data_IF_349567688055
#
_entry.id   IF_349567688055
#
_cell.length_a   1.000
_cell.length_b   1.000
_cell.length_c   1.000
_cell.angle_alpha   90.00
_cell.angle_beta   90.00
_cell.angle_gamma   90.00
#
_symmetry.space_group_name_H-M   'P 1'
#
loop_
_entity.id
_entity.type
_entity.pdbx_description
1 polymer ?
#
# COMPACT_ATOMS: atom_id res chain seq x y z
N UNK A 1 -24.82 -4.70 -22.19
CA UNK A 1 -23.89 -4.35 -21.56
C UNK A 1 -23.99 -2.91 -20.80
N UNK A 2 -23.83 -2.84 -19.59
CA UNK A 2 -23.68 -1.75 -19.07
C UNK A 2 -22.27 -1.38 -19.04
N UNK A 3 -22.09 -0.06 -19.81
CA UNK A 3 -20.64 0.08 -20.10
C UNK A 3 -20.30 0.86 -18.84
N UNK A 4 -19.02 0.79 -18.09
CA UNK A 4 -18.94 1.48 -17.04
C UNK A 4 -18.40 2.62 -17.54
N UNK A 5 -19.51 3.95 -16.12
CA UNK A 5 -19.16 5.42 -17.00
C UNK A 5 -17.98 5.73 -17.19
N UNK A 6 -17.05 6.38 -17.48
CA UNK A 6 -15.58 6.49 -17.60
C UNK A 6 -15.18 7.48 -16.08
N UNK A 7 -16.17 8.63 -15.92
CA UNK A 7 -15.73 9.43 -15.23
C UNK A 7 -16.41 8.27 -13.68
N UNK A 8 -16.80 7.65 -13.24
CA UNK A 8 -16.68 6.70 -11.70
C UNK A 8 -15.53 5.70 -11.72
N UNK A 9 -14.81 5.61 -12.78
CA UNK A 9 -13.25 4.71 -12.61
C UNK A 9 -12.40 5.69 -12.89
N UNK A 10 -12.39 7.08 -12.90
CA UNK A 10 -11.42 8.11 -13.10
C UNK A 10 -11.33 8.21 -11.65
N UNK A 11 -12.85 8.61 -10.97
CA UNK A 11 -12.87 9.00 -9.68
C UNK A 11 -12.45 7.81 -8.76
N UNK A 12 -12.37 7.01 -8.86
CA UNK A 12 -12.12 5.70 -7.99
C UNK A 12 -10.39 5.62 -8.35
N UNK A 13 -9.74 5.85 -9.21
CA UNK A 13 -8.20 6.04 -9.69
C UNK A 13 -7.61 7.35 -8.96
N UNK A 14 -8.48 8.24 -9.16
CA UNK A 14 -7.88 9.29 -8.13
C UNK A 14 -7.48 9.09 -6.90
N UNK A 15 -8.89 9.04 -6.23
CA UNK A 15 -8.68 8.44 -4.85
C UNK A 15 -8.00 7.20 -4.49
N UNK A 16 -7.67 6.12 -5.14
CA UNK A 16 -6.32 5.27 -5.09
C UNK A 16 -4.79 6.38 -5.45
N UNK A 17 -4.99 6.54 -6.17
CA UNK A 17 -3.61 7.76 -6.31
C UNK A 17 -3.58 8.76 -5.30
N UNK A 18 -4.57 9.62 -4.66
CA UNK A 18 -4.89 10.26 -3.44
C UNK A 18 -4.13 9.31 -2.19
N UNK A 19 -4.38 8.30 -2.15
CA UNK A 19 -4.15 7.41 -1.16
C UNK A 19 -2.74 7.12 -0.81
N UNK A 20 -2.46 6.24 -2.30
CA UNK A 20 -1.14 5.99 -2.65
C UNK A 20 0.15 6.97 -2.28
N UNK A 21 -0.45 8.01 -2.95
CA UNK A 21 0.53 9.58 -2.67
C UNK A 21 0.70 9.85 -0.88
N UNK A 22 -0.45 9.88 -0.62
CA UNK A 22 -0.41 10.59 0.72
C UNK A 22 0.08 8.90 1.99
N UNK A 23 0.16 7.99 1.58
CA UNK A 23 1.07 6.68 2.06
C UNK A 23 2.44 6.53 1.58
N UNK A 24 2.93 7.09 0.80
CA UNK A 24 4.42 7.32 0.24
C UNK A 24 4.60 8.81 0.92
N UNK A 25 4.15 9.65 1.02
CA UNK A 25 4.46 10.96 1.71
C UNK A 25 4.51 10.85 3.18
N UNK A 26 3.90 9.80 3.86
CA UNK A 26 3.43 9.39 5.12
C UNK A 26 4.84 8.38 5.39
N UNK A 27 5.25 7.23 4.71
CA UNK A 27 6.44 6.55 4.64
C UNK A 27 7.50 7.19 4.19
N UNK A 28 7.27 7.74 3.66
CA UNK A 28 9.02 8.59 2.88
C UNK A 28 9.02 10.41 3.08
N UNK A 29 8.90 10.52 4.38
CA UNK A 29 9.12 11.65 4.89
C UNK A 29 10.42 11.65 4.94
N UNK A 30 11.26 11.97 4.01
CA UNK A 30 13.04 11.52 3.54
C UNK A 30 13.16 13.09 4.62
N UNK A 31 13.96 12.73 5.45
CA UNK A 31 14.03 13.80 6.79
C UNK A 31 15.55 14.49 6.19
N UNK A 32 15.95 14.54 4.50
CA UNK A 32 17.22 15.26 3.78
C UNK A 32 17.00 16.48 4.35
N UNK A 33 16.58 17.40 4.19
CA UNK A 33 16.21 19.12 4.24
C UNK A 33 16.39 19.17 6.18
N UNK A 34 17.43 20.29 5.96
CA UNK A 34 17.97 20.34 7.39
C UNK A 34 16.52 21.08 8.33
N UNK A 35 15.87 21.97 7.98
CA UNK A 35 14.75 22.79 8.55
C UNK A 35 13.49 21.35 8.86
N UNK A 36 13.67 20.39 8.35
CA UNK A 36 12.32 18.99 8.29
C UNK A 36 11.93 18.91 9.47
N UNK A 37 12.88 18.77 11.01
CA UNK A 37 12.59 18.72 12.41
C UNK A 37 11.79 19.89 12.85
N UNK A 38 12.25 21.24 12.28
CA UNK A 38 11.58 22.50 12.50
C UNK A 38 9.85 22.65 11.97
N UNK A 39 10.00 22.08 10.48
CA UNK A 39 8.40 21.72 9.81
C UNK A 39 7.56 21.31 10.36
N UNK A 40 8.30 19.89 10.40
CA UNK A 40 7.23 18.52 11.52
C UNK A 40 7.02 18.89 12.90
N UNK A 41 7.83 19.83 12.98
CA UNK A 41 7.29 20.24 14.92
C UNK A 41 6.27 21.23 14.63
N UNK A 42 6.36 22.31 13.94
CA UNK A 42 5.16 23.21 13.10
C UNK A 42 3.86 22.38 13.22
N UNK A 43 3.91 21.63 12.11
CA UNK A 43 2.72 20.90 11.44
C UNK A 43 1.89 20.23 12.97
N UNK A 44 3.03 19.71 14.06
CA UNK A 44 2.25 18.64 15.04
C UNK A 44 1.43 19.92 15.72
N UNK A 45 1.95 21.42 16.07
CA UNK A 45 1.83 22.23 16.87
C UNK A 45 0.55 22.96 16.33
N UNK A 46 -0.06 22.83 14.29
CA UNK A 46 -0.95 23.30 14.18
C UNK A 46 -2.05 22.08 14.41
N UNK A 47 -1.91 21.13 15.05
CA UNK A 47 -3.26 20.55 15.08
C UNK A 47 -4.13 20.53 16.54
N UNK A 48 -2.91 21.40 17.79
CA UNK A 48 -3.81 21.09 18.84
C UNK A 48 -4.53 22.87 19.02
N UNK A 49 -4.77 23.69 18.17
CA UNK A 49 -5.71 24.75 18.44
C UNK A 49 -6.45 25.21 16.50
N UNK A 50 -6.11 25.06 15.58
CA UNK A 50 -7.01 24.74 14.84
C UNK A 50 -7.80 23.81 14.19
N UNK A 51 -8.72 24.84 13.32
CA UNK A 51 -9.88 24.06 13.04
C UNK A 51 -9.55 23.26 11.72
N UNK A 52 -8.10 22.78 11.61
CA UNK A 52 -7.49 22.14 10.22
C UNK A 52 -8.00 20.77 10.67
N UNK A 53 -7.95 19.73 9.99
CA UNK A 53 -8.09 18.41 10.10
C UNK A 53 -7.38 17.43 9.45
N UNK A 54 -5.86 17.96 10.05
CA UNK A 54 -4.50 17.53 9.71
C UNK A 54 -4.05 17.14 11.29
N UNK A 55 -4.48 15.51 11.30
CA UNK A 55 -3.78 14.86 12.60
C UNK A 55 -2.71 14.20 11.38
N UNK A 56 -1.38 14.23 12.24
CA UNK A 56 -0.75 13.07 11.96
C UNK A 56 -0.40 12.14 12.20
N UNK A 57 -0.44 11.08 11.24
CA UNK A 57 -0.45 9.63 11.98
C UNK A 57 -0.21 8.86 13.03
N UNK A 58 -1.05 8.41 13.72
CA UNK A 58 -0.39 7.62 15.21
C UNK A 58 -0.60 6.04 14.72
N UNK A 59 0.63 5.48 15.38
CA UNK A 59 0.80 4.34 15.06
C UNK A 59 0.53 3.54 16.67
N UNK A 60 -0.46 2.34 16.96
CA UNK A 60 -0.21 1.68 18.02
C UNK A 60 0.60 0.53 17.82
N UNK A 61 1.89 0.40 18.44
CA UNK A 61 2.95 -0.59 17.91
C UNK A 61 3.07 -1.92 19.07
N UNK A 62 2.99 -3.09 18.85
CA UNK A 62 3.27 -4.18 19.92
C UNK A 62 4.59 -4.44 19.53
N UNK A 63 5.41 -5.05 20.80
CA UNK A 63 6.58 -5.78 20.40
C UNK A 63 6.68 -6.70 19.78
N UNK A 64 7.13 -7.68 19.38
CA UNK A 64 6.91 -8.87 18.88
C UNK A 64 8.12 -9.93 18.64
N UNK A 65 9.41 -9.33 18.61
CA UNK A 65 10.77 -9.67 18.87
C UNK A 65 10.99 -10.02 20.13
N UNK A 66 11.20 -11.28 20.51
CA UNK A 66 11.66 -11.76 21.80
C UNK A 66 12.83 -11.33 23.27
N UNK A 67 13.61 -10.29 22.06
CA UNK A 67 14.78 -10.13 23.01
C UNK A 67 14.16 -8.75 23.17
N UNK A 68 12.99 -8.01 22.79
CA UNK A 68 12.69 -6.95 23.15
C UNK A 68 13.27 -6.03 21.99
N UNK A 69 12.67 -4.70 21.74
CA UNK A 69 13.34 -4.11 20.85
C UNK A 69 14.06 -3.20 20.98
N UNK A 70 15.17 -2.60 20.89
CA UNK A 70 16.32 -1.45 20.74
C UNK A 70 15.87 -0.20 20.69
N UNK A 71 16.03 0.98 21.56
CA UNK A 71 15.21 2.58 21.44
C UNK A 71 16.27 2.86 20.77
N UNK A 72 16.17 3.86 20.05
CA UNK A 72 17.57 4.90 19.84
C UNK A 72 17.19 6.84 19.74
N UNK A 73 18.16 7.15 19.76
CA UNK A 73 17.76 8.29 19.58
C UNK A 73 17.65 8.72 18.54
N UNK A 74 18.26 8.88 17.91
CA UNK A 74 18.30 8.87 15.93
C UNK A 74 17.44 7.62 14.98
N UNK A 75 17.44 8.23 14.06
CA UNK A 75 16.80 7.58 13.18
C UNK A 75 17.62 6.20 12.43
N UNK A 76 19.00 6.46 12.37
CA UNK A 76 20.33 5.34 11.83
C UNK A 76 20.37 4.97 13.01
N UNK A 77 20.30 3.58 12.20
CA UNK A 77 21.16 2.32 13.44
C UNK A 77 22.59 2.55 14.26
N UNK A 78 23.52 3.04 13.08
CA UNK A 78 25.04 3.11 13.33
C UNK A 78 25.81 3.91 13.53
N UNK A 79 24.89 5.33 13.45
CA UNK A 79 25.36 6.78 14.23
C UNK A 79 24.67 7.09 15.57
N UNK A 80 23.99 6.34 16.05
CA UNK A 80 23.11 6.84 17.17
C UNK A 80 23.33 5.81 18.48
N UNK A 81 23.14 6.56 19.56
CA UNK A 81 23.32 6.09 20.82
C UNK A 81 21.66 5.01 21.10
N UNK A 82 21.72 4.13 21.76
CA UNK A 82 20.55 2.73 22.57
C UNK A 82 20.82 3.58 23.76
N UNK A 83 19.00 3.99 23.67
CA UNK A 83 18.41 5.00 25.07
C UNK A 83 17.76 4.67 25.73
N UNK A 84 17.50 3.07 25.07
CA UNK A 84 16.42 1.89 26.41
C UNK A 84 16.07 1.02 25.34
N UNK A 85 15.33 0.44 25.71
CA UNK A 85 14.53 -0.66 25.07
C UNK A 85 12.83 -0.96 25.70
N UNK A 86 12.60 -1.95 24.81
CA UNK A 86 11.09 -2.09 24.70
C UNK A 86 10.91 -3.68 25.01
N UNK A 87 10.20 -4.22 26.19
CA UNK A 87 9.96 -5.55 26.48
C UNK A 87 9.52 -6.11 25.48
N UNK A 88 8.80 -7.64 25.31
CA UNK A 88 8.47 -8.04 24.31
C UNK A 88 7.07 -7.78 25.03
N UNK A 89 5.77 -8.10 23.80
CA UNK A 89 4.35 -7.91 24.29
C UNK A 89 4.20 -6.21 24.51
N UNK A 90 4.75 -5.47 25.23
CA UNK A 90 5.22 -4.23 24.82
C UNK A 90 4.39 -3.22 24.16
N UNK A 91 3.26 -2.78 24.30
CA UNK A 91 2.32 -2.00 23.62
C UNK A 91 2.47 -0.26 23.31
N UNK A 92 3.07 0.41 22.64
CA UNK A 92 3.78 1.48 22.76
C UNK A 92 3.44 2.25 21.38
N UNK A 93 2.80 3.44 21.58
CA UNK A 93 2.13 4.48 20.66
C UNK A 93 3.30 5.39 19.61
N UNK A 94 4.00 5.15 18.62
CA UNK A 94 4.72 6.05 17.23
C UNK A 94 3.76 7.04 17.07
N UNK A 95 4.31 8.17 16.23
CA UNK A 95 3.99 9.00 16.24
C UNK A 95 4.46 9.77 14.94
N UNK A 96 5.58 8.86 13.88
CA UNK A 96 6.27 8.98 13.39
C UNK A 96 6.55 7.83 12.51
N UNK A 97 6.87 7.32 11.48
CA UNK A 97 7.09 6.33 10.47
C UNK A 97 7.99 6.42 9.18
N UNK A 98 9.39 6.12 9.41
CA UNK A 98 10.58 6.57 8.47
C UNK A 98 11.62 5.56 7.79
N UNK A 99 12.15 5.79 6.97
CA UNK A 99 12.71 4.39 6.33
C UNK A 99 14.21 5.31 6.15
N UNK A 100 15.01 4.68 7.26
CA UNK A 100 16.50 5.44 7.29
C UNK A 100 17.34 4.82 5.93
N UNK A 101 18.56 5.55 6.18
CA UNK A 101 19.78 5.00 4.92
C UNK A 101 20.07 4.10 4.07
N UNK A 102 19.69 2.74 5.68
CA UNK A 102 20.05 1.19 5.28
C UNK A 102 18.53 0.63 4.61
N UNK A 103 17.61 1.32 4.56
CA UNK A 103 16.62 0.59 3.92
C UNK A 103 15.65 0.10 4.93
N UNK A 104 15.74 0.48 6.20
CA UNK A 104 15.11 0.04 7.73
C UNK A 104 13.97 0.52 7.83
N UNK A 105 12.86 0.74 8.20
CA UNK A 105 11.41 0.84 8.43
C UNK A 105 11.53 1.30 9.88
N UNK A 106 11.28 2.44 10.29
CA UNK A 106 11.31 3.05 11.61
C UNK A 106 10.30 3.29 12.43
N UNK A 107 10.22 3.34 13.53
CA UNK A 107 8.59 4.08 14.30
C UNK A 107 9.34 5.06 15.34
N UNK A 108 9.49 6.36 15.31
CA UNK A 108 9.24 7.66 16.25
C UNK A 108 8.30 7.69 17.28
N UNK A 109 8.84 6.73 18.58
CA UNK A 109 7.75 6.74 19.83
C UNK A 109 8.28 7.71 20.48
N UNK A 110 7.82 8.32 22.07
CA UNK A 110 7.79 9.13 22.91
C UNK A 110 9.02 8.59 23.44
N UNK A 111 9.63 7.80 23.39
CA UNK A 111 11.24 6.73 24.04
C UNK A 111 12.20 7.29 22.99
N UNK A 112 12.04 7.36 22.05
CA UNK A 112 13.17 7.58 20.73
C UNK A 112 12.51 6.38 19.47
N UNK A 113 13.21 5.87 18.72
CA UNK A 113 13.50 5.17 17.78
C UNK A 113 12.98 3.73 17.57
N UNK A 114 12.44 3.40 17.35
CA UNK A 114 12.34 1.59 17.08
C UNK A 114 12.24 1.17 15.87
N UNK A 115 12.56 0.35 15.54
CA UNK A 115 13.00 -0.52 14.19
C UNK A 115 11.73 -1.70 13.27
N UNK A 116 10.86 -2.16 12.71
CA UNK A 116 9.99 -2.76 12.55
C UNK A 116 10.88 -3.82 12.56
N UNK A 117 11.76 -4.44 11.77
CA UNK A 117 12.38 -5.68 11.47
C UNK A 117 14.20 -5.63 11.81
N UNK A 118 14.59 -6.52 11.93
CA UNK A 118 16.30 -6.94 12.38
C UNK A 118 17.02 -6.31 11.01
N UNK A 119 18.25 -6.08 11.09
CA UNK A 119 18.66 -5.83 9.70
C UNK A 119 19.37 -7.58 9.56
N UNK A 120 19.66 -7.70 8.22
CA UNK A 120 20.63 -8.45 7.60
C UNK A 120 19.39 -9.56 7.11
N UNK A 121 20.16 -10.90 6.56
CA UNK A 121 19.58 -12.25 6.29
C UNK A 121 18.16 -12.54 7.03
N UNK A 122 17.12 -12.22 7.37
CA UNK A 122 16.46 -12.98 7.96
C UNK A 122 15.18 -11.57 7.90
N UNK A 123 14.95 -10.34 8.55
CA UNK A 123 14.69 -9.00 8.45
C UNK A 123 12.98 -10.31 9.44
N UNK A 124 13.61 -10.49 10.76
CA UNK A 124 12.50 -11.07 11.65
C UNK A 124 11.90 -9.80 12.03
N UNK A 125 10.58 -9.61 12.17
CA UNK A 125 9.78 -8.52 12.55
C UNK A 125 10.03 -8.42 14.42
N UNK A 126 10.50 -7.08 14.76
CA UNK A 126 10.46 -6.53 15.75
C UNK A 126 9.16 -6.14 16.68
N UNK A 127 8.63 -4.76 15.83
CA UNK A 127 7.61 -4.56 15.90
C UNK A 127 6.49 -4.56 14.69
N UNK A 128 5.30 -5.07 15.35
CA UNK A 128 3.92 -4.88 14.10
C UNK A 128 3.08 -3.79 14.44
N UNK A 129 2.01 -3.54 13.89
CA UNK A 129 1.42 -2.43 13.89
C UNK A 129 0.01 -3.21 13.84
N UNK A 130 -1.02 -2.54 15.23
CA UNK A 130 -1.84 -2.96 15.86
C UNK A 130 -2.83 -2.42 15.12
N UNK A 131 -2.77 -0.89 15.34
CA UNK A 131 -3.70 0.29 14.05
C UNK A 131 -2.84 1.46 13.90
N UNK A 132 -3.64 2.10 13.08
CA UNK A 132 -3.19 3.37 12.48
C UNK A 132 -4.40 4.33 12.49
N UNK A 133 -3.95 5.42 13.41
CA UNK A 133 -5.32 6.37 13.28
C UNK A 133 -4.61 7.63 12.85
N UNK A 134 -5.46 8.60 12.34
CA UNK A 134 -5.19 9.67 11.71
C UNK A 134 -4.96 9.92 10.56
N UNK A 135 -5.66 10.16 9.36
CA UNK A 135 -4.99 9.66 8.03
C UNK A 135 -4.57 11.30 7.93
N UNK A 136 -3.43 11.09 7.59
CA UNK A 136 -2.83 12.79 7.32
C UNK A 136 -3.46 13.03 5.70
N UNK A 137 -4.30 13.82 6.01
CA UNK A 137 -5.38 14.24 4.93
C UNK A 137 -4.41 15.52 4.57
N UNK A 138 -3.74 15.04 3.69
CA UNK A 138 -2.40 16.40 2.48
C UNK A 138 -3.86 17.31 2.16
N UNK A 139 -3.61 18.18 2.85
CA UNK A 139 -4.31 19.47 2.00
C UNK A 139 -3.22 19.97 1.07
N UNK A 140 -4.13 19.78 -0.44
CA UNK A 140 -2.82 20.10 -1.24
C UNK A 140 -2.81 21.05 -1.41
N UNK A 141 -3.36 22.29 -1.11
CA UNK A 141 -3.37 23.85 -0.80
C UNK A 141 -1.67 24.12 0.18
N UNK A 142 -1.29 23.16 0.50
CA UNK A 142 -0.24 23.08 1.25
C UNK A 142 0.79 23.06 0.16
N UNK A 143 1.23 22.41 -0.54
CA UNK A 143 2.11 22.53 -1.85
C UNK A 143 2.32 23.87 -2.36
N UNK A 144 3.80 24.10 -1.27
CA UNK A 144 4.44 25.54 -2.14
C UNK A 144 4.91 25.03 -3.28
N UNK A 145 4.63 25.83 -4.64
CA UNK A 145 4.56 25.73 -6.06
C UNK A 145 6.11 25.36 -5.60
N UNK A 146 7.05 24.12 -6.50
CA UNK A 146 7.98 24.20 -6.52
C UNK A 146 8.85 25.29 -7.45
N UNK A 147 9.82 26.02 -6.80
CA UNK A 147 10.36 27.05 -6.99
C UNK A 147 11.46 26.75 -7.02
N UNK A 148 12.32 26.13 -6.85
CA UNK A 148 13.56 25.84 -6.58
C UNK A 148 13.98 24.48 -7.30
N UNK A 149 15.45 24.93 -7.97
CA UNK A 149 15.90 23.83 -9.21
C UNK A 149 16.97 22.69 -8.27
N UNK A 150 16.41 22.23 -7.33
CA UNK A 150 16.65 21.19 -6.78
C UNK A 150 16.38 19.89 -6.81
N UNK A 151 17.44 19.44 -8.08
CA UNK A 151 16.88 17.85 -8.81
C UNK A 151 17.93 17.40 -7.64
N UNK A 152 17.03 16.89 -6.49
CA UNK A 152 17.47 15.40 -5.50
C UNK A 152 16.59 14.74 -5.90
N UNK A 153 17.23 13.85 -6.67
CA UNK A 153 16.14 12.46 -6.63
C UNK A 153 16.00 12.05 -5.19
N UNK A 154 14.93 12.33 -4.97
CA UNK A 154 14.06 10.90 -4.08
C UNK A 154 14.91 9.87 -4.23
N UNK A 155 15.67 9.09 -4.31
CA UNK A 155 16.28 7.60 -4.42
C UNK A 155 15.34 7.24 -3.47
N UNK A 156 14.80 6.59 -3.88
CA UNK A 156 13.22 5.24 -3.44
C UNK A 156 11.95 4.85 -3.76
N UNK A 157 11.38 6.26 -4.06
CA UNK A 157 10.14 6.46 -4.36
C UNK A 157 9.98 5.97 -5.55
N UNK A 158 9.56 4.64 -6.27
CA UNK A 158 9.20 4.83 -7.40
C UNK A 158 8.14 5.67 -7.88
N UNK A 159 8.24 6.66 -9.26
CA UNK A 159 7.09 7.66 -9.52
C UNK A 159 5.82 7.03 -9.21
N UNK A 160 4.97 7.66 -8.79
CA UNK A 160 3.13 7.18 -8.77
C UNK A 160 2.94 6.45 -10.15
N UNK A 161 3.79 6.83 -11.33
CA UNK A 161 3.20 6.68 -12.45
C UNK A 161 3.49 5.33 -12.49
N UNK A 162 5.16 5.35 -12.31
CA UNK A 162 5.82 3.75 -12.15
C UNK A 162 5.31 2.77 -11.47
N UNK A 163 5.25 3.23 -10.27
CA UNK A 163 4.13 2.12 -9.30
C UNK A 163 2.68 1.99 -9.60
N UNK A 164 2.27 2.44 -10.01
CA UNK A 164 0.84 2.34 -10.51
C UNK A 164 0.97 1.72 -11.74
N UNK A 165 2.05 1.96 -12.66
CA UNK A 165 1.97 0.95 -13.83
C UNK A 165 2.57 -0.77 -13.10
N UNK A 166 3.72 -0.78 -12.62
CA UNK A 166 3.66 -1.41 -11.92
C UNK A 166 2.75 -2.43 -11.46
N UNK A 167 1.56 -2.37 -10.62
CA UNK A 167 0.42 -2.75 -9.83
C UNK A 167 -0.40 -3.37 -11.12
N UNK A 168 -1.00 -1.94 -11.96
CA UNK A 168 -1.41 -2.58 -13.51
C UNK A 168 -1.33 -3.93 -14.28
N UNK A 169 0.83 -3.62 -13.98
CA UNK A 169 1.31 -4.79 -15.14
C UNK A 169 1.07 -6.05 -14.17
N UNK A 170 1.41 -6.28 -13.00
CA UNK A 170 0.73 -7.26 -12.12
C UNK A 170 -0.19 -8.01 -11.69
N UNK A 171 -1.73 -6.73 -11.96
CA UNK A 171 -3.00 -7.19 -12.15
C UNK A 171 -3.09 -8.04 -13.90
N UNK A 172 -2.23 -7.10 -14.65
CA UNK A 172 -2.88 -7.78 -15.97
C UNK A 172 -1.98 -8.78 -16.04
N UNK A 173 -0.82 -9.65 -15.52
CA UNK A 173 -0.10 -10.47 -15.91
C UNK A 173 -1.32 -11.76 -14.84
N UNK A 174 -1.82 -11.58 -13.89
CA UNK A 174 -2.74 -12.33 -12.93
C UNK A 174 -3.65 -13.08 -14.11
N UNK A 175 -4.93 -11.15 -14.71
CA UNK A 175 -5.52 -11.44 -15.18
C UNK A 175 -5.22 -12.68 -16.37
N UNK A 176 -3.85 -12.49 -17.12
CA UNK A 176 -3.81 -13.09 -18.49
C UNK A 176 -3.29 -14.37 -18.19
N UNK A 177 -2.87 -14.79 -16.89
CA UNK A 177 -2.68 -15.88 -16.51
C UNK A 177 -4.36 -16.91 -16.33
N UNK A 178 -5.13 -15.81 -15.38
CA UNK A 178 -6.56 -16.75 -15.21
C UNK A 178 -7.30 -17.34 -16.48
N UNK A 179 -6.76 -16.02 -17.70
CA UNK A 179 -7.94 -16.54 -18.92
C UNK A 179 -7.01 -17.72 -19.48
N UNK A 180 -5.88 -17.80 -19.39
CA UNK A 180 -5.03 -18.67 -19.96
C UNK A 180 -5.29 -20.25 -19.19
N UNK A 181 -5.17 -19.90 -18.03
CA UNK A 181 -5.99 -21.61 -17.11
C UNK A 181 -7.21 -22.08 -17.49
N UNK A 182 -8.29 -21.33 -17.64
CA UNK A 182 -9.55 -21.17 -18.05
C UNK A 182 -9.89 -21.76 -19.33
N UNK A 183 -9.10 -21.27 -20.87
CA UNK A 183 -8.80 -22.01 -21.43
C UNK A 183 -8.55 -23.22 -22.10
N UNK A 184 -7.48 -23.53 -21.14
CA UNK A 184 -6.71 -24.83 -21.25
C UNK A 184 -8.02 -25.90 -20.07
N UNK A 185 -8.41 -25.41 -18.77
CA UNK A 185 -9.79 -26.36 -18.82
C UNK A 185 -10.79 -26.19 -19.81
N UNK A 186 -11.36 -25.19 -20.95
CA UNK A 186 -12.33 -25.61 -21.83
C UNK A 186 -11.81 -26.41 -22.54
N UNK A 187 -10.54 -26.53 -22.85
CA UNK A 187 -9.97 -27.12 -24.00
C UNK A 187 -9.77 -28.50 -23.90
N UNK A 188 -9.42 -28.98 -22.14
CA UNK A 188 -9.33 -30.32 -21.63
C UNK A 188 -10.83 -30.53 -21.56
N UNK A 189 -11.58 -29.54 -21.07
CA UNK A 189 -12.95 -30.16 -20.68
C UNK A 189 -13.84 -30.60 -22.21
N UNK A 190 -13.73 -29.68 -23.15
CA UNK A 190 -13.98 -30.51 -24.79
C UNK A 190 -13.48 -31.67 -25.28
N UNK A 191 -12.11 -32.13 -24.77
CA UNK A 191 -11.13 -33.56 -24.63
C UNK A 191 -11.65 -34.20 -24.22
N UNK A 192 -12.20 -34.28 -22.91
CA UNK A 192 -12.09 -35.58 -22.07
C UNK A 192 -13.57 -36.09 -22.11
N UNK A 193 -14.81 -35.38 -23.17
CA UNK A 193 -15.99 -35.60 -23.43
C UNK A 193 -15.99 -37.18 -24.08
N UNK A 194 -16.40 -37.82 -23.66
CA UNK A 194 -16.76 -39.47 -24.40
C UNK A 194 -17.48 -39.19 -25.32
N UNK A 195 -17.40 -39.02 -26.77
CA UNK A 195 -18.26 -39.40 -27.80
C UNK A 195 -18.26 -38.50 -28.61
N UNK A 196 -17.52 -37.62 -28.65
CA UNK A 196 -17.05 -36.05 -29.72
C UNK A 196 -17.16 -36.59 -30.96
N UNK A 197 -16.76 -37.44 -31.59
CA UNK A 197 -16.60 -38.29 -32.85
C UNK A 197 -17.73 -37.50 -33.20
N UNK A 198 -19.23 -38.18 -33.37
CA UNK A 198 -20.78 -37.91 -33.74
C UNK A 198 -21.38 -36.72 -33.03
N UNK A 199 -20.64 -35.38 -32.94
CA UNK A 199 -21.31 -34.31 -32.23
C UNK A 199 -20.77 -33.20 -33.21
N UNK A 200 -20.08 -33.42 -34.05
CA UNK A 200 -19.82 -32.66 -34.81
C UNK A 200 -20.85 -31.72 -35.92
N UNK A 201 -21.75 -32.70 -35.95
CA UNK A 201 -23.35 -32.11 -36.39
C UNK A 201 -24.19 -30.79 -36.26
N UNK A 202 -24.12 -30.72 -34.45
CA UNK A 202 -24.54 -30.20 -34.11
C UNK A 202 -23.36 -28.47 -33.22
N UNK A 203 -23.82 -27.29 -33.96
CA UNK A 203 -22.81 -26.58 -33.65
C UNK A 203 -22.97 -25.66 -32.15
N UNK A 204 -23.13 -26.70 -31.24
CA UNK A 204 -23.45 -26.12 -29.98
C UNK A 204 -21.90 -25.76 -29.15
N UNK A 205 -20.71 -25.62 -29.34
CA UNK A 205 -19.31 -25.22 -29.02
C UNK A 205 -19.21 -23.53 -28.43
N UNK A 206 -20.15 -22.93 -29.89
CA UNK A 206 -20.63 -21.53 -29.18
C UNK A 206 -21.29 -21.55 -27.83
N UNK A 207 -22.07 -22.09 -27.64
CA UNK A 207 -22.78 -22.17 -26.06
C UNK A 207 -22.19 -22.27 -24.93
N UNK A 208 -21.15 -23.21 -25.00
CA UNK A 208 -20.40 -23.31 -23.71
C UNK A 208 -19.29 -22.30 -23.20
N UNK A 209 -18.59 -21.65 -24.85
CA UNK A 209 -17.86 -20.79 -24.77
C UNK A 209 -18.33 -19.48 -24.41
N UNK A 210 -20.03 -18.99 -24.72
CA UNK A 210 -20.64 -17.89 -24.45
C UNK A 210 -20.75 -18.55 -22.66
N UNK A 211 -21.08 -18.90 -22.45
CA UNK A 211 -21.78 -19.59 -21.06
C UNK A 211 -20.44 -19.39 -19.98
N UNK A 212 -19.30 -19.87 -20.54
CA UNK A 212 -18.04 -19.80 -19.42
C UNK A 212 -17.50 -17.88 -19.31
N UNK A 213 -17.47 -17.19 -20.64
CA UNK A 213 -17.57 -15.80 -20.51
C UNK A 213 -18.73 -15.48 -19.90
N UNK A 214 -19.61 -15.62 -20.07
CA UNK A 214 -20.79 -14.95 -18.91
C UNK A 214 -20.09 -15.12 -17.54
N UNK A 215 -19.89 -16.73 -17.06
CA UNK A 215 -19.85 -16.46 -15.90
C UNK A 215 -18.63 -15.82 -15.26
N UNK A 216 -17.71 -15.57 -16.08
CA UNK A 216 -16.26 -14.59 -15.44
C UNK A 216 -16.22 -13.53 -15.68
N UNK A 217 -17.46 -12.80 -16.35
CA UNK A 217 -18.35 -11.80 -16.70
C UNK A 217 -18.73 -11.14 -15.21
N UNK A 218 -19.80 -12.13 -14.74
CA UNK A 218 -20.25 -12.17 -13.82
C UNK A 218 -19.66 -11.86 -12.65
N UNK A 219 -18.39 -12.83 -12.22
CA UNK A 219 -17.65 -12.45 -11.35
C UNK A 219 -16.65 -11.68 -11.12
N UNK A 220 -16.04 -11.35 -11.96
CA UNK A 220 -15.49 -10.11 -12.08
C UNK A 220 -16.20 -8.38 -11.90
N UNK A 221 -17.47 -8.83 -12.13
CA UNK A 221 -18.51 -7.70 -11.69
C UNK A 221 -18.74 -7.68 -10.53
N UNK A 222 -18.61 -8.46 -9.59
CA UNK A 222 -19.31 -8.76 -8.09
C UNK A 222 -17.73 -8.35 -7.36
N UNK A 223 -17.23 -8.98 -7.67
CA UNK A 223 -15.72 -8.56 -6.96
C UNK A 223 -15.36 -6.79 -7.05
N UNK A 224 -15.83 -6.42 -8.30
CA UNK A 224 -15.73 -5.19 -8.07
C UNK A 224 -17.00 -4.15 -7.37
N UNK A 225 -18.08 -4.83 -7.67
CA UNK A 225 -19.31 -4.37 -6.63
C UNK A 225 -18.68 -4.45 -5.52
N UNK A 226 -18.16 -5.24 -4.85
CA UNK A 226 -17.66 -5.65 -3.91
C UNK A 226 -16.95 -4.67 -2.69
N UNK A 227 -15.91 -4.36 -3.54
CA UNK A 227 -14.86 -3.59 -3.46
C UNK A 227 -15.82 -1.42 -3.09
N UNK A 228 -16.32 -1.67 -3.84
CA UNK A 228 -17.21 -0.24 -3.98
C UNK A 228 -18.16 -0.17 -2.83
N UNK A 229 -18.86 -1.46 -2.32
CA UNK A 229 -19.75 -1.77 -0.93
C UNK A 229 -18.79 -1.57 -0.25
N UNK A 230 -18.02 -1.76 0.28
CA UNK A 230 -17.24 -1.44 1.35
C UNK A 230 -16.73 -0.01 1.65
N UNK A 231 -17.10 0.74 0.83
CA UNK A 231 -16.86 1.99 0.95
C UNK A 231 -17.93 2.71 1.74
N UNK A 232 -19.08 2.06 1.65
CA UNK A 232 -20.37 2.61 2.48
C UNK A 232 -20.31 2.24 3.81
N UNK A 233 -19.73 1.84 4.14
CA UNK A 233 -19.99 1.40 5.94
C UNK A 233 -18.43 2.18 6.98
#
# INVERSE_FOLDING_TARGET
>A
EKKFPPKKFEKVFYELSLFYQSSIYEVCRIRTEPDFEARDLEYRKAADGSNNSYHPASYKLRVVCAEGAVVRDGIEIDSCESVGGLEFGEIVEAFDRCINSSGVMRYRTQRGWVSEQTRGHGREPIAEVLSIQGIAKINPSFRKPANSKSKRAECGVPDLCNVSASVLARLQNSQASLCSCLSRVVVLGIRSLPGMRSLTQNNNIGGHVKAVVRMMSKSLHSNINAIFSSEKT
#
